data_IF_380249899333
#
_entry.id   IF_380249899333
#
_cell.length_a   1.000
_cell.length_b   1.000
_cell.length_c   1.000
_cell.angle_alpha   90.00
_cell.angle_beta   90.00
_cell.angle_gamma   90.00
#
_symmetry.space_group_name_H-M   'P 1'
#
loop_
_entity.id
_entity.type
_entity.pdbx_description
1 polymer ?
2 non-polymer ?
3 water ?
#
# COMPACT_ATOMS: atom_id res chain seq x y z
N UNK A 1 5.09 0.92 21.91
CA UNK A 1 5.36 -0.51 22.21
C UNK A 1 6.83 -0.75 22.55
N UNK A 2 7.05 -1.72 23.43
CA UNK A 2 8.35 -2.17 23.73
C UNK A 2 8.89 -3.12 22.65
N UNK A 3 10.19 -3.41 22.70
CA UNK A 3 10.84 -4.41 21.82
C UNK A 3 10.96 -5.70 22.57
N UNK A 4 10.32 -6.72 22.06
CA UNK A 4 10.38 -8.06 22.66
C UNK A 4 11.67 -8.80 22.35
N UNK A 5 11.96 -9.77 23.21
CA UNK A 5 13.20 -10.53 23.08
C UNK A 5 12.97 -12.05 23.04
N UNK A 6 11.73 -12.51 22.96
CA UNK A 6 11.43 -13.94 22.94
C UNK A 6 11.76 -14.61 21.64
N UNK A 7 11.69 -13.83 20.55
CA UNK A 7 11.93 -14.33 19.19
C UNK A 7 12.82 -13.35 18.41
N UNK A 8 13.98 -13.80 18.00
CA UNK A 8 14.84 -12.98 17.21
C UNK A 8 14.09 -12.49 15.94
N UNK A 9 14.33 -11.24 15.62
CA UNK A 9 13.80 -10.58 14.44
C UNK A 9 14.87 -10.50 13.36
N UNK A 10 14.72 -11.33 12.35
CA UNK A 10 15.65 -11.44 11.23
C UNK A 10 14.88 -11.02 9.97
N UNK A 11 15.18 -9.87 9.48
CA UNK A 11 14.52 -9.34 8.29
C UNK A 11 14.96 -10.06 7.01
N UNK A 12 14.07 -10.63 6.21
CA UNK A 12 14.49 -11.22 4.94
C UNK A 12 15.14 -10.20 4.06
N UNK A 13 16.14 -10.62 3.30
CA UNK A 13 16.80 -9.69 2.38
C UNK A 13 15.98 -9.61 1.10
N UNK A 14 15.89 -8.41 0.57
CA UNK A 14 15.25 -8.14 -0.71
C UNK A 14 16.02 -7.03 -1.38
N UNK A 15 16.98 -7.43 -2.20
CA UNK A 15 17.84 -6.50 -2.88
C UNK A 15 17.03 -5.67 -3.87
N UNK A 16 17.39 -4.39 -3.94
CA UNK A 16 16.86 -3.47 -4.92
C UNK A 16 17.98 -2.84 -5.73
N UNK A 17 17.65 -2.03 -6.72
CA UNK A 17 18.68 -1.37 -7.55
C UNK A 17 18.42 0.10 -7.60
N UNK A 18 19.45 0.93 -7.43
CA UNK A 18 19.31 2.35 -7.59
C UNK A 18 20.02 2.67 -8.94
N UNK A 19 19.38 3.43 -9.79
CA UNK A 19 19.81 3.69 -11.17
C UNK A 19 19.94 5.13 -11.48
N UNK A 20 21.01 5.43 -12.26
CA UNK A 20 21.24 6.77 -12.78
C UNK A 20 21.50 6.70 -14.26
N UNK A 21 21.13 7.76 -14.96
CA UNK A 21 21.34 7.80 -16.41
C UNK A 21 22.79 7.47 -16.88
N UNK A 22 23.72 8.10 -16.25
CA UNK A 22 25.12 7.89 -16.62
C UNK A 22 25.75 6.61 -16.10
N UNK A 23 25.35 6.16 -14.91
CA UNK A 23 25.98 5.05 -14.24
C UNK A 23 25.34 3.71 -14.28
N UNK A 24 24.10 3.73 -14.75
CA UNK A 24 23.34 2.49 -14.77
C UNK A 24 22.88 2.14 -13.38
N UNK A 25 22.61 0.86 -13.21
CA UNK A 25 21.97 0.39 -12.01
C UNK A 25 22.98 -0.33 -11.11
N UNK A 26 22.85 -0.07 -9.80
CA UNK A 26 23.70 -0.71 -8.79
C UNK A 26 22.86 -1.27 -7.66
N UNK A 27 23.23 -2.44 -7.15
CA UNK A 27 22.45 -3.08 -6.09
C UNK A 27 22.52 -2.38 -4.73
N UNK A 28 21.43 -2.47 -3.97
CA UNK A 28 21.34 -1.97 -2.59
C UNK A 28 20.95 -3.20 -1.79
N UNK A 29 21.52 -3.35 -0.61
CA UNK A 29 21.26 -4.47 0.27
C UNK A 29 20.07 -4.18 1.20
N UNK A 30 18.92 -3.92 0.57
CA UNK A 30 17.70 -3.67 1.30
C UNK A 30 17.13 -4.94 1.86
N UNK A 31 16.20 -4.78 2.81
CA UNK A 31 15.55 -5.88 3.50
C UNK A 31 14.04 -5.60 3.56
N UNK A 32 13.27 -6.54 4.10
CA UNK A 32 11.83 -6.27 4.39
C UNK A 32 11.53 -6.58 5.83
N UNK A 33 10.52 -5.89 6.39
CA UNK A 33 10.09 -6.06 7.75
C UNK A 33 8.53 -6.16 7.80
N UNK A 34 8.04 -7.07 8.61
CA UNK A 34 6.62 -7.25 8.82
C UNK A 34 6.05 -6.09 9.64
N UNK A 35 4.89 -5.59 9.21
CA UNK A 35 4.18 -4.56 9.91
C UNK A 35 3.73 -5.00 11.31
N UNK A 36 3.80 -4.04 12.24
CA UNK A 36 3.60 -4.33 13.67
C UNK A 36 2.20 -4.95 13.96
N UNK A 37 1.16 -4.63 13.16
CA UNK A 37 -0.20 -5.20 13.44
C UNK A 37 -0.27 -6.71 13.40
N UNK A 38 0.59 -7.34 12.62
CA UNK A 38 0.54 -8.78 12.48
C UNK A 38 1.29 -9.54 13.60
N UNK A 39 2.08 -8.80 14.40
CA UNK A 39 2.98 -9.44 15.36
C UNK A 39 2.32 -9.82 16.66
N UNK A 40 2.95 -10.78 17.32
CA UNK A 40 2.68 -11.12 18.68
C UNK A 40 2.95 -9.89 19.55
N UNK A 41 2.03 -9.58 20.45
CA UNK A 41 2.25 -8.52 21.44
C UNK A 41 2.01 -9.11 22.85
N UNK A 42 3.06 -9.06 23.68
CA UNK A 42 3.03 -9.73 24.97
C UNK A 42 3.70 -8.89 26.05
N UNK A 43 3.44 -9.28 27.29
CA UNK A 43 4.04 -8.55 28.41
C UNK A 43 5.54 -8.52 28.23
N UNK A 44 6.16 -7.40 28.55
CA UNK A 44 7.60 -7.24 28.37
C UNK A 44 8.41 -8.14 29.26
N UNK A 45 7.83 -8.60 30.32
CA UNK A 45 8.61 -9.38 31.26
C UNK A 45 8.34 -10.86 31.13
N UNK A 46 7.58 -11.24 30.10
CA UNK A 46 7.25 -12.67 29.89
C UNK A 46 6.60 -13.07 28.55
N UNK A 47 5.63 -13.97 28.64
CA UNK A 47 4.97 -14.55 27.49
C UNK A 47 3.48 -14.30 27.42
N UNK A 48 2.89 -13.67 28.43
CA UNK A 48 1.45 -13.47 28.44
C UNK A 48 1.05 -12.43 27.37
N UNK A 49 0.04 -12.76 26.57
CA UNK A 49 -0.37 -11.85 25.54
C UNK A 49 -0.98 -10.56 26.08
N UNK A 50 -0.73 -9.47 25.36
CA UNK A 50 -1.50 -8.26 25.59
C UNK A 50 -2.70 -8.16 24.67
N UNK A 51 -2.69 -8.91 23.60
CA UNK A 51 -3.75 -8.90 22.62
C UNK A 51 -3.86 -10.31 22.15
N UNK A 52 -5.09 -10.85 22.15
CA UNK A 52 -5.41 -12.19 21.67
C UNK A 52 -6.69 -12.11 20.87
N UNK A 53 -6.62 -12.62 19.65
CA UNK A 53 -7.81 -12.64 18.78
C UNK A 53 -8.18 -11.25 18.37
N UNK A 54 -9.24 -10.70 18.94
CA UNK A 54 -9.62 -9.34 18.61
C UNK A 54 -9.86 -8.47 19.83
N UNK A 55 -9.19 -8.84 20.95
CA UNK A 55 -9.33 -8.10 22.18
C UNK A 55 -7.99 -7.90 22.90
N UNK A 56 -7.90 -6.77 23.58
CA UNK A 56 -6.77 -6.47 24.42
C UNK A 56 -7.03 -7.02 25.81
N UNK A 57 -5.95 -7.29 26.54
CA UNK A 57 -6.01 -7.68 27.95
C UNK A 57 -6.11 -6.38 28.71
N UNK A 58 -7.25 -6.12 29.37
CA UNK A 58 -7.41 -4.79 30.00
C UNK A 58 -6.66 -4.63 31.32
N UNK A 59 -6.12 -5.74 31.82
CA UNK A 59 -5.27 -5.76 33.02
C UNK A 59 -3.94 -5.19 32.61
N UNK A 60 -3.37 -5.71 31.52
CA UNK A 60 -2.08 -5.22 31.02
C UNK A 60 -2.25 -3.90 30.27
N UNK A 61 -3.46 -3.65 29.76
CA UNK A 61 -3.72 -2.51 28.90
C UNK A 61 -4.96 -1.69 29.26
N UNK A 62 -4.92 -1.06 30.43
CA UNK A 62 -6.06 -0.23 30.89
C UNK A 62 -6.17 1.09 30.22
N UNK A 63 -5.08 1.52 29.63
CA UNK A 63 -5.08 2.74 28.86
C UNK A 63 -3.93 2.62 27.86
N UNK A 64 -3.89 3.49 26.86
CA UNK A 64 -2.89 3.31 25.81
C UNK A 64 -1.46 3.45 26.24
N UNK A 65 -1.15 4.38 27.16
CA UNK A 65 0.21 4.59 27.62
C UNK A 65 0.67 3.42 28.49
N UNK A 66 -0.15 2.98 29.42
CA UNK A 66 0.19 1.85 30.26
C UNK A 66 0.41 0.58 29.38
N UNK A 67 -0.46 0.35 28.40
CA UNK A 67 -0.31 -0.79 27.52
C UNK A 67 1.04 -0.75 26.82
N UNK A 68 1.40 0.40 26.26
CA UNK A 68 2.67 0.52 25.54
C UNK A 68 3.85 0.30 26.44
N UNK A 69 3.74 0.72 27.71
CA UNK A 69 4.81 0.46 28.64
C UNK A 69 4.93 -1.04 28.98
N UNK A 70 3.81 -1.73 29.08
CA UNK A 70 3.74 -3.12 29.50
C UNK A 70 3.91 -4.15 28.43
N UNK A 71 3.79 -3.74 27.16
CA UNK A 71 3.67 -4.68 26.08
C UNK A 71 4.71 -4.49 25.03
N UNK A 72 5.17 -5.62 24.52
CA UNK A 72 6.22 -5.68 23.56
C UNK A 72 5.82 -6.41 22.29
N UNK A 73 6.25 -5.87 21.17
CA UNK A 73 6.19 -6.51 19.84
C UNK A 73 7.38 -7.45 19.73
N UNK A 74 7.16 -8.64 19.22
CA UNK A 74 8.27 -9.57 19.09
C UNK A 74 8.61 -10.01 17.67
N UNK A 75 9.65 -10.80 17.52
CA UNK A 75 10.10 -11.25 16.23
C UNK A 75 9.13 -12.20 15.56
N UNK A 76 9.30 -12.33 14.25
CA UNK A 76 8.39 -13.09 13.40
C UNK A 76 9.08 -14.23 12.66
N UNK A 77 8.38 -15.36 12.60
CA UNK A 77 8.76 -16.44 11.72
C UNK A 77 8.11 -16.11 10.39
N UNK A 78 8.88 -15.50 9.50
CA UNK A 78 8.32 -14.95 8.26
C UNK A 78 7.63 -15.99 7.41
N UNK A 79 8.33 -17.10 7.17
CA UNK A 79 7.69 -18.12 6.35
C UNK A 79 6.67 -18.97 7.09
N UNK A 80 7.05 -19.41 8.28
CA UNK A 80 6.25 -20.39 9.05
C UNK A 80 4.90 -19.84 9.47
N UNK A 81 4.89 -18.60 9.95
CA UNK A 81 3.66 -18.00 10.47
C UNK A 81 2.94 -17.16 9.41
N UNK A 82 3.67 -16.46 8.52
CA UNK A 82 3.08 -15.47 7.64
C UNK A 82 3.11 -15.79 6.17
N UNK A 83 3.82 -16.84 5.79
CA UNK A 83 3.93 -17.22 4.40
C UNK A 83 4.68 -16.22 3.53
N UNK A 84 5.65 -15.59 4.14
CA UNK A 84 6.51 -14.59 3.46
C UNK A 84 7.91 -15.17 3.26
N UNK A 85 8.37 -15.20 2.02
CA UNK A 85 9.71 -15.72 1.68
C UNK A 85 10.34 -14.76 0.66
N UNK A 86 11.68 -14.72 0.67
CA UNK A 86 12.42 -14.01 -0.31
C UNK A 86 13.57 -14.81 -0.81
N UNK A 87 13.80 -14.79 -2.13
CA UNK A 87 15.03 -15.39 -2.70
C UNK A 87 16.25 -14.52 -2.54
N UNK A 88 16.04 -13.30 -2.10
CA UNK A 88 17.06 -12.25 -2.02
C UNK A 88 16.73 -11.21 -3.09
N UNK A 89 15.95 -11.57 -4.14
CA UNK A 89 15.53 -10.52 -5.11
C UNK A 89 14.02 -10.58 -5.41
N UNK A 90 13.33 -11.63 -4.99
CA UNK A 90 11.91 -11.84 -5.31
C UNK A 90 11.20 -12.19 -4.03
N UNK A 91 10.15 -11.45 -3.72
CA UNK A 91 9.36 -11.60 -2.51
C UNK A 91 8.06 -12.28 -2.81
N UNK A 92 7.82 -13.42 -2.15
CA UNK A 92 6.58 -14.15 -2.31
C UNK A 92 5.76 -13.90 -1.01
N UNK A 93 4.54 -13.42 -1.19
CA UNK A 93 3.62 -13.18 -0.10
C UNK A 93 2.42 -14.14 -0.35
N UNK A 94 2.26 -15.16 0.48
CA UNK A 94 1.17 -16.12 0.38
C UNK A 94 0.00 -15.56 1.19
N UNK A 95 -1.23 -15.95 0.79
CA UNK A 95 -2.44 -15.43 1.36
C UNK A 95 -2.72 -15.99 2.76
N UNK A 96 -3.12 -17.29 2.84
CA UNK A 96 -3.43 -17.87 4.15
C UNK A 96 -2.36 -18.84 4.61
N UNK A 97 -1.91 -18.64 5.84
CA UNK A 97 -0.90 -19.51 6.45
C UNK A 97 -1.44 -19.85 7.81
N UNK A 98 -1.99 -21.05 8.00
CA UNK A 98 -2.49 -21.42 9.31
C UNK A 98 -3.66 -20.52 9.59
N UNK A 99 -3.72 -19.87 10.75
CA UNK A 99 -4.80 -18.94 11.05
C UNK A 99 -4.49 -17.48 10.62
N UNK A 100 -3.32 -17.32 10.00
CA UNK A 100 -2.94 -15.99 9.55
C UNK A 100 -3.46 -15.69 8.15
N UNK A 101 -4.00 -14.51 8.01
CA UNK A 101 -4.48 -13.99 6.72
C UNK A 101 -3.67 -12.72 6.33
N UNK A 102 -3.07 -12.87 5.18
CA UNK A 102 -2.30 -11.81 4.53
C UNK A 102 -1.06 -11.34 5.28
N UNK A 103 -0.50 -10.24 4.75
CA UNK A 103 0.68 -9.66 5.34
C UNK A 103 0.92 -8.30 4.73
N UNK A 104 1.72 -7.49 5.42
CA UNK A 104 2.28 -6.22 4.90
C UNK A 104 3.70 -6.10 5.41
N UNK A 105 4.62 -5.79 4.51
CA UNK A 105 6.01 -5.60 4.86
C UNK A 105 6.48 -4.27 4.30
N UNK A 106 7.56 -3.74 4.86
CA UNK A 106 8.14 -2.49 4.38
C UNK A 106 9.57 -2.75 3.93
N UNK A 107 10.01 -2.01 2.94
CA UNK A 107 11.40 -2.12 2.50
C UNK A 107 12.33 -1.30 3.47
N UNK A 108 13.38 -1.94 3.91
CA UNK A 108 14.34 -1.34 4.83
C UNK A 108 15.70 -1.06 4.19
N UNK A 109 16.26 0.10 4.56
CA UNK A 109 17.68 0.43 4.24
C UNK A 109 18.64 -0.39 5.11
N UNK A 110 18.27 -0.63 6.32
CA UNK A 110 19.09 -1.36 7.30
C UNK A 110 18.16 -1.90 8.39
N UNK A 111 18.63 -2.59 9.41
CA UNK A 111 17.73 -3.21 10.40
C UNK A 111 16.95 -2.28 11.26
N UNK A 112 17.25 -0.99 11.26
CA UNK A 112 16.46 -0.07 12.07
C UNK A 112 15.89 1.13 11.31
N UNK A 113 15.96 1.08 9.97
CA UNK A 113 15.38 2.14 9.17
C UNK A 113 14.73 1.67 7.91
N UNK A 114 13.50 2.16 7.67
CA UNK A 114 12.89 1.98 6.38
C UNK A 114 13.69 2.69 5.33
N UNK A 115 13.72 2.16 4.12
CA UNK A 115 14.28 2.92 2.99
C UNK A 115 13.41 4.10 2.68
N UNK A 116 13.95 5.32 2.65
CA UNK A 116 13.20 6.54 2.35
C UNK A 116 13.38 6.89 0.92
N UNK A 117 12.40 6.65 0.10
CA UNK A 117 12.48 6.84 -1.31
C UNK A 117 12.01 8.24 -1.61
N UNK A 118 12.77 8.99 -2.40
CA UNK A 118 12.44 10.36 -2.85
C UNK A 118 12.28 10.33 -4.36
N UNK A 119 11.02 10.22 -4.83
CA UNK A 119 10.78 9.88 -6.20
C UNK A 119 10.32 10.95 -7.14
N UNK A 120 10.42 12.22 -6.71
CA UNK A 120 10.22 13.34 -7.65
C UNK A 120 11.24 13.37 -8.72
N UNK A 121 10.74 13.48 -9.99
CA UNK A 121 11.62 13.44 -11.15
C UNK A 121 12.44 12.18 -11.12
N UNK A 122 11.80 11.04 -10.70
CA UNK A 122 12.41 9.73 -10.64
C UNK A 122 11.31 8.75 -11.09
N UNK A 123 11.71 7.48 -11.23
CA UNK A 123 10.76 6.41 -11.53
C UNK A 123 11.00 5.25 -10.58
N UNK A 124 9.98 4.40 -10.46
CA UNK A 124 10.03 3.18 -9.67
C UNK A 124 9.58 2.02 -10.57
N UNK A 125 10.28 0.91 -10.58
CA UNK A 125 10.03 -0.20 -11.46
C UNK A 125 10.10 -1.47 -10.67
N UNK A 126 9.28 -2.45 -11.03
CA UNK A 126 9.24 -3.76 -10.40
C UNK A 126 8.62 -4.73 -11.35
N UNK A 127 8.88 -6.01 -11.10
CA UNK A 127 8.17 -7.12 -11.73
C UNK A 127 7.13 -7.70 -10.78
N UNK A 128 6.02 -8.17 -11.36
CA UNK A 128 4.94 -8.82 -10.58
C UNK A 128 4.46 -10.09 -11.29
N UNK A 129 4.12 -11.07 -10.49
CA UNK A 129 3.51 -12.31 -10.96
C UNK A 129 2.18 -12.44 -10.21
N UNK A 130 1.06 -12.23 -10.92
CA UNK A 130 -0.26 -12.31 -10.37
C UNK A 130 -0.97 -13.55 -10.89
N UNK A 131 -0.24 -14.46 -11.46
CA UNK A 131 -0.92 -15.64 -12.03
C UNK A 131 -1.85 -16.33 -11.00
N UNK A 132 -1.44 -16.33 -9.74
CA UNK A 132 -2.20 -16.98 -8.69
C UNK A 132 -2.78 -16.00 -7.70
N UNK A 133 -3.20 -14.84 -8.22
CA UNK A 133 -3.79 -13.80 -7.42
C UNK A 133 -5.18 -13.35 -7.98
N UNK A 134 -6.27 -13.98 -7.53
CA UNK A 134 -7.65 -13.77 -8.11
C UNK A 134 -8.56 -12.68 -7.60
N UNK A 135 -9.82 -12.63 -8.15
CA UNK A 135 -10.78 -11.64 -7.73
C UNK A 135 -10.78 -11.62 -6.21
N UNK A 136 -11.04 -10.46 -5.62
CA UNK A 136 -11.18 -10.41 -4.21
C UNK A 136 -9.88 -10.25 -3.45
N UNK A 137 -8.74 -10.48 -4.12
CA UNK A 137 -7.42 -10.33 -3.45
C UNK A 137 -6.76 -9.13 -4.01
N UNK A 138 -5.81 -8.60 -3.25
CA UNK A 138 -5.07 -7.42 -3.68
C UNK A 138 -3.59 -7.58 -3.29
N UNK A 139 -2.76 -7.63 -4.32
CA UNK A 139 -1.32 -7.67 -4.13
C UNK A 139 -0.88 -6.22 -4.34
N UNK A 140 -0.59 -5.51 -3.29
CA UNK A 140 -0.36 -4.06 -3.34
C UNK A 140 1.10 -3.71 -3.08
N UNK A 141 1.57 -2.76 -3.86
CA UNK A 141 2.94 -2.20 -3.70
C UNK A 141 2.69 -0.70 -3.71
N UNK A 142 3.06 -0.01 -2.67
CA UNK A 142 2.73 1.37 -2.51
C UNK A 142 3.61 2.15 -1.57
N UNK A 143 3.43 3.46 -1.53
CA UNK A 143 4.22 4.40 -0.74
C UNK A 143 3.39 5.05 0.31
N UNK A 144 3.90 5.15 1.54
CA UNK A 144 3.24 5.87 2.60
C UNK A 144 4.23 6.86 3.17
N UNK A 145 3.74 8.01 3.63
CA UNK A 145 4.58 9.03 4.20
C UNK A 145 4.88 8.71 5.71
N UNK A 146 5.42 7.53 5.99
CA UNK A 146 5.83 7.11 7.29
C UNK A 146 7.21 7.70 7.61
N UNK A 147 7.56 7.74 8.90
CA UNK A 147 8.94 8.13 9.29
C UNK A 147 9.85 6.94 9.12
N UNK A 148 11.10 7.21 8.79
CA UNK A 148 12.06 6.12 8.55
C UNK A 148 12.32 5.26 9.78
N UNK A 149 12.19 5.81 10.97
CA UNK A 149 12.36 5.09 12.23
C UNK A 149 11.02 4.58 12.79
N UNK A 150 9.97 4.60 11.97
CA UNK A 150 8.70 4.10 12.47
C UNK A 150 8.06 4.93 13.57
N UNK A 151 8.65 6.12 13.84
CA UNK A 151 8.11 7.03 14.88
C UNK A 151 8.91 7.09 16.16
N UNK A 152 10.01 6.39 16.27
CA UNK A 152 10.69 6.36 17.56
C UNK A 152 11.19 7.72 18.04
N UNK A 153 11.72 8.51 17.15
CA UNK A 153 12.21 9.82 17.57
C UNK A 153 11.08 10.73 18.07
N UNK A 154 9.86 10.57 17.55
CA UNK A 154 8.76 11.42 17.91
C UNK A 154 7.97 10.98 19.12
N UNK A 155 8.03 9.70 19.44
CA UNK A 155 7.15 9.14 20.42
C UNK A 155 7.90 8.31 21.41
N UNK A 156 8.15 8.86 22.60
CA UNK A 156 8.89 8.10 23.62
C UNK A 156 8.30 6.74 23.96
N UNK A 157 7.00 6.55 23.81
CA UNK A 157 6.40 5.30 24.16
C UNK A 157 6.68 4.19 23.15
N UNK A 158 7.22 4.53 21.99
CA UNK A 158 7.64 3.54 20.95
C UNK A 158 9.14 3.29 21.05
N UNK A 159 9.48 2.17 21.64
CA UNK A 159 10.83 1.69 21.74
C UNK A 159 11.13 0.57 20.76
N UNK A 160 10.16 0.28 19.85
CA UNK A 160 10.32 -0.81 18.91
C UNK A 160 10.75 -0.32 17.55
N UNK A 161 10.04 0.65 16.99
CA UNK A 161 10.51 1.31 15.76
C UNK A 161 10.45 0.50 14.50
N UNK A 162 11.24 0.89 13.54
CA UNK A 162 11.20 0.30 12.22
C UNK A 162 11.57 -1.16 12.21
N UNK A 163 12.41 -1.58 13.15
CA UNK A 163 12.79 -2.97 13.25
C UNK A 163 11.61 -3.89 13.43
N UNK A 164 10.53 -3.41 14.06
CA UNK A 164 9.33 -4.21 14.30
C UNK A 164 8.14 -3.67 13.50
N UNK A 165 8.40 -2.82 12.50
CA UNK A 165 7.32 -2.45 11.56
C UNK A 165 6.34 -1.49 12.13
N UNK A 166 6.70 -0.61 13.04
CA UNK A 166 5.78 0.40 13.60
C UNK A 166 5.62 1.64 12.72
N UNK A 167 4.58 2.40 13.06
CA UNK A 167 4.39 3.71 12.52
C UNK A 167 3.60 3.78 11.23
N UNK A 168 2.82 2.73 10.89
CA UNK A 168 2.03 2.84 9.69
C UNK A 168 1.07 4.02 9.75
N UNK A 169 0.75 4.50 8.54
CA UNK A 169 -0.29 5.45 8.28
C UNK A 169 -0.63 5.31 6.81
N UNK A 170 -1.85 5.69 6.45
CA UNK A 170 -2.21 5.79 5.03
C UNK A 170 -3.38 6.76 4.89
N UNK A 171 -3.83 6.90 3.66
CA UNK A 171 -4.83 7.91 3.28
C UNK A 171 -6.23 7.55 3.74
N UNK A 172 -6.41 6.37 4.28
CA UNK A 172 -7.70 5.96 4.84
C UNK A 172 -7.72 6.23 6.37
N UNK A 173 -6.67 6.82 6.95
CA UNK A 173 -6.62 7.11 8.39
C UNK A 173 -7.10 5.94 9.22
N UNK A 174 -6.56 4.78 9.00
CA UNK A 174 -7.10 3.60 9.66
C UNK A 174 -7.06 3.59 11.15
N UNK A 175 -8.16 3.08 11.72
CA UNK A 175 -8.31 2.99 13.16
C UNK A 175 -8.17 1.61 13.68
N UNK A 176 -7.73 0.71 12.82
CA UNK A 176 -7.44 -0.69 13.18
C UNK A 176 -5.96 -0.95 13.53
N UNK A 177 -5.17 0.11 13.49
CA UNK A 177 -3.74 0.02 13.84
C UNK A 177 -3.62 0.02 15.35
N UNK A 178 -2.91 -0.98 15.84
CA UNK A 178 -2.85 -1.23 17.26
C UNK A 178 -1.96 -0.29 18.03
N UNK A 179 -0.89 0.15 17.43
CA UNK A 179 0.00 1.12 18.03
C UNK A 179 0.10 2.35 17.17
N UNK A 180 -0.28 3.51 17.75
CA UNK A 180 -0.16 4.84 17.11
C UNK A 180 0.45 5.82 18.08
N UNK A 181 1.42 6.58 17.61
CA UNK A 181 2.08 7.58 18.40
C UNK A 181 2.63 7.05 19.73
N UNK A 182 3.12 5.85 19.71
CA UNK A 182 3.65 5.25 20.93
C UNK A 182 2.69 4.80 21.97
N UNK A 183 1.43 4.74 21.62
CA UNK A 183 0.37 4.34 22.53
C UNK A 183 -0.45 3.22 21.90
N UNK A 184 -0.85 2.27 22.70
CA UNK A 184 -1.77 1.26 22.17
C UNK A 184 -3.12 1.93 21.93
N UNK A 185 -3.73 1.62 20.80
CA UNK A 185 -4.99 2.27 20.39
C UNK A 185 -6.19 1.56 21.00
N UNK A 186 -6.24 1.50 22.33
CA UNK A 186 -7.22 0.70 23.01
C UNK A 186 -8.52 1.39 23.40
N UNK A 187 -8.60 2.69 23.17
CA UNK A 187 -9.77 3.45 23.59
C UNK A 187 -10.97 3.05 22.80
N UNK A 188 -12.06 2.73 23.47
CA UNK A 188 -13.26 2.29 22.83
C UNK A 188 -13.05 1.16 21.84
N UNK A 189 -12.16 0.24 22.20
CA UNK A 189 -11.84 -0.84 21.28
C UNK A 189 -13.08 -1.59 20.88
N UNK A 190 -13.25 -1.83 19.57
CA UNK A 190 -14.46 -2.46 18.99
C UNK A 190 -14.05 -3.59 18.08
N UNK A 191 -14.58 -4.79 18.27
CA UNK A 191 -14.26 -5.93 17.42
C UNK A 191 -14.86 -5.74 16.05
N UNK A 192 -14.10 -6.05 15.00
CA UNK A 192 -14.57 -5.98 13.62
C UNK A 192 -14.46 -7.27 12.85
N UNK A 193 -13.81 -8.25 13.46
CA UNK A 193 -13.58 -9.55 12.88
C UNK A 193 -12.92 -10.42 13.91
N UNK A 194 -12.66 -11.68 13.60
CA UNK A 194 -12.07 -12.59 14.56
C UNK A 194 -10.68 -12.13 15.03
N UNK A 195 -9.91 -11.43 14.17
CA UNK A 195 -8.56 -11.05 14.53
C UNK A 195 -8.34 -9.54 14.57
N UNK A 196 -9.38 -8.78 14.27
CA UNK A 196 -9.28 -7.36 14.15
C UNK A 196 -10.27 -6.55 14.96
N UNK A 197 -9.93 -5.29 15.18
CA UNK A 197 -10.72 -4.30 15.86
C UNK A 197 -10.31 -2.89 15.49
N UNK A 198 -10.99 -1.90 16.02
CA UNK A 198 -10.64 -0.52 15.89
C UNK A 198 -10.66 0.21 17.22
N UNK A 199 -9.82 1.22 17.35
CA UNK A 199 -9.76 2.06 18.50
C UNK A 199 -10.17 3.47 18.21
N UNK A 200 -9.99 4.38 19.16
CA UNK A 200 -10.54 5.70 19.06
C UNK A 200 -9.70 6.61 18.18
N UNK A 201 -8.48 6.18 17.84
CA UNK A 201 -7.61 6.95 16.99
C UNK A 201 -7.36 6.28 15.66
N UNK A 202 -7.16 7.12 14.64
CA UNK A 202 -6.61 6.62 13.38
C UNK A 202 -5.27 7.24 13.07
N UNK A 203 -4.63 6.75 11.97
CA UNK A 203 -3.30 7.22 11.63
C UNK A 203 -3.27 7.55 10.14
N UNK A 204 -3.07 8.82 9.85
CA UNK A 204 -3.23 9.41 8.54
C UNK A 204 -1.94 9.82 7.95
N UNK A 205 -1.81 9.65 6.62
CA UNK A 205 -0.72 10.30 5.89
C UNK A 205 -0.99 10.10 4.40
N UNK A 206 -0.33 10.94 3.62
CA UNK A 206 -0.38 10.84 2.19
C UNK A 206 0.15 9.47 1.73
N UNK A 207 -0.40 9.00 0.62
CA UNK A 207 -0.14 7.65 0.08
C UNK A 207 -0.11 7.67 -1.44
N UNK A 208 0.86 7.00 -2.04
CA UNK A 208 0.89 6.86 -3.49
C UNK A 208 0.76 5.36 -3.78
N UNK A 209 -0.38 4.94 -4.27
CA UNK A 209 -0.62 3.53 -4.58
C UNK A 209 -0.08 3.23 -5.96
N UNK A 210 1.21 2.81 -6.03
CA UNK A 210 1.80 2.50 -7.28
C UNK A 210 1.08 1.33 -7.94
N UNK A 211 0.61 0.40 -7.13
CA UNK A 211 0.03 -0.82 -7.65
C UNK A 211 -0.91 -1.46 -6.66
N UNK A 212 -2.17 -1.54 -7.05
CA UNK A 212 -3.21 -2.33 -6.35
C UNK A 212 -3.83 -3.15 -7.42
N UNK A 213 -3.71 -4.44 -7.30
CA UNK A 213 -4.12 -5.28 -8.39
C UNK A 213 -4.27 -6.73 -8.04
N UNK A 214 -5.09 -7.39 -8.87
CA UNK A 214 -5.10 -8.83 -8.96
C UNK A 214 -5.15 -9.15 -10.45
N UNK A 215 -5.19 -10.39 -10.82
CA UNK A 215 -5.26 -10.67 -12.23
C UNK A 215 -6.56 -10.31 -12.98
N UNK A 216 -7.48 -9.64 -12.32
CA UNK A 216 -8.60 -9.02 -13.05
C UNK A 216 -8.55 -7.51 -13.27
N UNK A 217 -7.78 -6.77 -12.46
CA UNK A 217 -7.89 -5.35 -12.50
C UNK A 217 -6.66 -4.89 -11.75
N UNK A 218 -6.33 -3.69 -12.12
CA UNK A 218 -5.23 -2.94 -11.54
C UNK A 218 -5.53 -1.51 -11.46
N UNK A 219 -4.98 -0.82 -10.49
CA UNK A 219 -5.18 0.59 -10.38
C UNK A 219 -3.91 1.24 -9.81
N UNK A 220 -3.57 2.40 -10.28
CA UNK A 220 -2.53 3.25 -9.67
C UNK A 220 -3.15 4.58 -9.28
N UNK A 221 -2.87 5.02 -8.05
CA UNK A 221 -3.63 6.11 -7.40
C UNK A 221 -2.90 6.95 -6.40
N UNK A 222 -2.64 8.24 -6.67
CA UNK A 222 -2.20 9.17 -5.64
C UNK A 222 -3.33 9.56 -4.69
N UNK A 223 -3.00 9.67 -3.40
CA UNK A 223 -3.93 10.13 -2.34
C UNK A 223 -3.24 11.15 -1.46
N UNK A 224 -3.43 12.44 -1.70
CA UNK A 224 -2.83 13.46 -0.85
C UNK A 224 -3.58 13.69 0.45
N UNK A 225 -2.88 14.10 1.47
CA UNK A 225 -3.54 14.58 2.70
C UNK A 225 -3.03 16.00 2.91
N UNK A 226 -3.86 16.81 3.58
CA UNK A 226 -3.49 18.20 3.84
C UNK A 226 -2.38 18.31 4.83
N UNK A 227 -2.24 17.26 5.62
CA UNK A 227 -1.21 17.19 6.61
C UNK A 227 0.07 16.65 6.02
N UNK A 228 1.15 16.75 6.76
CA UNK A 228 2.44 16.31 6.24
C UNK A 228 3.01 15.29 7.22
N UNK A 229 3.11 14.07 6.77
CA UNK A 229 3.68 13.03 7.58
C UNK A 229 2.61 12.39 8.42
N UNK A 230 3.06 11.47 9.24
CA UNK A 230 2.15 10.57 9.97
C UNK A 230 1.49 11.37 11.10
N UNK A 231 0.16 11.35 11.06
CA UNK A 231 -0.67 12.15 11.93
C UNK A 231 -1.74 11.36 12.55
N UNK A 232 -1.79 11.37 13.88
CA UNK A 232 -2.83 10.68 14.58
C UNK A 232 -4.07 11.53 14.49
N UNK A 233 -5.21 10.90 14.26
CA UNK A 233 -6.50 11.62 14.16
C UNK A 233 -7.56 11.09 15.17
N UNK A 234 -8.50 11.95 15.50
CA UNK A 234 -9.64 11.60 16.30
C UNK A 234 -10.83 12.27 15.62
N UNK A 235 -11.98 11.63 15.75
CA UNK A 235 -13.22 12.27 15.29
C UNK A 235 -13.36 12.37 13.78
N UNK A 236 -13.97 13.46 13.32
CA UNK A 236 -14.22 13.56 11.89
C UNK A 236 -12.93 13.90 11.10
N UNK A 237 -11.82 14.23 11.76
CA UNK A 237 -10.52 14.35 11.07
C UNK A 237 -10.13 13.01 10.44
N UNK A 238 -10.59 11.91 11.05
CA UNK A 238 -10.35 10.59 10.55
C UNK A 238 -11.27 10.29 9.42
N UNK A 239 -12.37 11.06 9.31
CA UNK A 239 -13.39 10.80 8.31
C UNK A 239 -12.79 10.83 6.91
N UNK A 240 -13.03 9.78 6.18
CA UNK A 240 -12.42 9.73 4.86
C UNK A 240 -12.95 10.90 4.04
N UNK A 241 -12.10 11.38 3.20
CA UNK A 241 -12.41 12.43 2.25
C UNK A 241 -12.65 13.79 2.83
N UNK A 242 -13.56 13.83 3.82
CA UNK A 242 -13.97 15.09 4.43
C UNK A 242 -13.02 15.53 5.50
N UNK A 243 -12.19 14.57 5.97
CA UNK A 243 -11.14 14.84 6.97
C UNK A 243 -9.77 15.26 6.43
N UNK A 244 -8.70 14.76 7.04
CA UNK A 244 -7.39 15.17 6.64
C UNK A 244 -6.95 14.67 5.23
N UNK A 245 -7.60 13.62 4.76
CA UNK A 245 -7.02 12.87 3.61
C UNK A 245 -8.01 12.61 2.54
N UNK A 246 -7.50 12.60 1.32
CA UNK A 246 -8.28 12.10 0.20
C UNK A 246 -8.29 10.58 0.16
N UNK A 247 -9.33 9.99 0.71
CA UNK A 247 -9.46 8.56 0.75
C UNK A 247 -9.75 7.82 -0.52
N UNK A 248 -10.37 8.55 -1.44
CA UNK A 248 -10.73 8.01 -2.70
C UNK A 248 -9.53 7.99 -3.67
N UNK A 249 -8.76 9.07 -3.67
CA UNK A 249 -7.63 9.17 -4.55
C UNK A 249 -8.00 9.43 -6.00
N UNK A 250 -7.05 9.92 -6.78
CA UNK A 250 -7.25 10.11 -8.23
C UNK A 250 -6.67 8.83 -8.87
N UNK A 251 -7.52 7.89 -9.25
CA UNK A 251 -7.14 6.57 -9.70
C UNK A 251 -7.11 6.46 -11.21
N UNK A 252 -6.25 5.58 -11.73
CA UNK A 252 -6.21 5.21 -13.09
C UNK A 252 -6.23 3.69 -13.12
N UNK A 253 -7.42 3.17 -13.39
CA UNK A 253 -7.65 1.79 -13.59
C UNK A 253 -8.09 1.75 -15.03
N UNK A 254 -7.37 0.99 -15.86
CA UNK A 254 -7.62 0.98 -17.33
C UNK A 254 -9.07 0.69 -17.61
N UNK A 255 -9.66 -0.24 -16.88
CA UNK A 255 -11.07 -0.69 -17.08
C UNK A 255 -12.01 0.39 -16.63
N UNK A 256 -11.83 0.99 -15.48
CA UNK A 256 -12.65 2.10 -15.01
C UNK A 256 -12.61 3.30 -15.94
N UNK A 257 -11.45 3.51 -16.54
CA UNK A 257 -11.25 4.55 -17.54
C UNK A 257 -11.73 4.14 -18.97
N UNK A 258 -12.49 3.05 -19.10
CA UNK A 258 -13.23 2.78 -20.35
C UNK A 258 -12.55 1.89 -21.35
N UNK A 259 -11.46 1.24 -20.92
CA UNK A 259 -10.75 0.30 -21.78
C UNK A 259 -10.82 -1.06 -21.11
N UNK A 260 -11.79 -1.87 -21.49
CA UNK A 260 -12.03 -3.16 -20.86
C UNK A 260 -11.15 -4.30 -21.35
N UNK A 261 -10.26 -4.10 -22.33
CA UNK A 261 -9.46 -5.20 -22.89
C UNK A 261 -7.90 -5.03 -22.81
N UNK A 262 -7.43 -4.03 -22.07
CA UNK A 262 -6.00 -3.77 -21.96
C UNK A 262 -5.31 -4.75 -20.99
N UNK A 263 -5.91 -4.91 -19.82
CA UNK A 263 -5.20 -5.59 -18.71
C UNK A 263 -6.14 -6.67 -18.14
N UNK A 264 -5.59 -7.85 -18.14
CA UNK A 264 -6.33 -8.99 -17.61
C UNK A 264 -5.77 -10.27 -18.16
N UNK A 265 -6.47 -11.38 -17.91
CA UNK A 265 -5.98 -12.63 -18.42
C UNK A 265 -6.07 -12.67 -19.99
N UNK A 266 -4.91 -12.94 -20.60
CA UNK A 266 -4.74 -13.00 -22.05
C UNK A 266 -4.76 -11.69 -22.82
N UNK A 267 -4.81 -10.56 -22.08
CA UNK A 267 -4.94 -9.21 -22.65
C UNK A 267 -3.54 -8.63 -23.06
N UNK A 268 -3.51 -7.37 -23.46
CA UNK A 268 -2.25 -6.74 -23.89
C UNK A 268 -1.13 -6.88 -22.81
N UNK A 269 -1.54 -6.59 -21.57
CA UNK A 269 -0.78 -6.89 -20.38
C UNK A 269 -1.47 -8.17 -19.87
N UNK A 270 -0.76 -9.27 -20.08
CA UNK A 270 -1.30 -10.64 -19.81
C UNK A 270 -1.01 -11.00 -18.33
N UNK A 271 -2.04 -10.85 -17.50
CA UNK A 271 -1.89 -11.06 -16.05
C UNK A 271 -1.68 -12.52 -15.67
N UNK A 272 -1.76 -13.43 -16.66
CA UNK A 272 -1.55 -14.81 -16.41
C UNK A 272 -0.07 -15.09 -16.36
N UNK A 273 0.81 -14.10 -16.70
CA UNK A 273 2.22 -14.29 -16.71
C UNK A 273 2.94 -13.07 -16.02
N UNK A 274 4.18 -13.23 -15.60
CA UNK A 274 4.83 -12.07 -14.97
C UNK A 274 5.02 -10.92 -15.96
N UNK A 275 5.11 -9.70 -15.42
CA UNK A 275 5.46 -8.53 -16.25
C UNK A 275 6.13 -7.45 -15.39
N UNK A 276 6.65 -6.43 -16.08
CA UNK A 276 7.34 -5.32 -15.50
C UNK A 276 6.40 -4.11 -15.52
N UNK A 277 6.44 -3.34 -14.42
CA UNK A 277 5.61 -2.16 -14.20
C UNK A 277 6.55 -0.98 -13.89
N UNK A 278 6.58 0.00 -14.78
CA UNK A 278 7.34 1.24 -14.62
C UNK A 278 6.38 2.40 -14.27
N UNK A 279 6.74 3.21 -13.27
CA UNK A 279 5.89 4.33 -12.86
C UNK A 279 6.80 5.52 -12.72
N UNK A 280 6.51 6.59 -13.49
CA UNK A 280 7.40 7.75 -13.56
C UNK A 280 6.71 8.98 -12.95
N UNK A 281 7.41 9.72 -12.11
CA UNK A 281 6.83 10.86 -11.41
C UNK A 281 7.47 12.15 -11.98
N UNK A 282 6.81 12.71 -12.97
CA UNK A 282 7.33 13.93 -13.64
C UNK A 282 6.96 15.22 -12.99
N UNK A 283 7.91 16.14 -12.98
CA UNK A 283 7.63 17.48 -12.47
C UNK A 283 7.51 18.46 -13.67
N UNK A 284 6.75 19.55 -13.46
CA UNK A 284 6.50 20.53 -14.52
C UNK A 284 7.77 21.08 -15.18
N UNK A 285 8.88 21.17 -14.45
CA UNK A 285 10.14 21.68 -14.99
C UNK A 285 11.24 20.67 -15.07
N UNK A 286 10.87 19.37 -14.97
CA UNK A 286 11.91 18.30 -14.97
C UNK A 286 13.01 18.40 -13.95
N UNK A 287 12.69 18.98 -12.81
CA UNK A 287 13.63 18.98 -11.72
C UNK A 287 13.02 18.33 -10.49
N UNK A 288 13.88 17.97 -9.56
CA UNK A 288 13.44 17.38 -8.29
C UNK A 288 12.86 18.40 -7.29
N UNK A 289 12.90 19.69 -7.62
CA UNK A 289 12.23 20.68 -6.77
C UNK A 289 10.94 21.14 -7.43
N UNK A 290 10.72 20.69 -8.65
CA UNK A 290 9.52 21.10 -9.33
C UNK A 290 8.22 20.51 -8.77
N UNK A 291 7.11 20.88 -9.41
CA UNK A 291 5.76 20.48 -9.03
C UNK A 291 5.29 19.22 -9.77
N UNK A 292 4.99 18.17 -9.01
CA UNK A 292 4.56 16.93 -9.64
C UNK A 292 3.44 17.25 -10.62
N UNK A 293 3.63 16.93 -11.90
CA UNK A 293 2.71 17.27 -12.96
C UNK A 293 2.08 16.12 -13.75
N UNK A 294 2.72 14.94 -13.65
CA UNK A 294 2.25 13.82 -14.35
C UNK A 294 2.79 12.52 -13.75
N UNK A 295 1.93 11.51 -13.70
CA UNK A 295 2.39 10.16 -13.32
C UNK A 295 2.16 9.24 -14.52
N UNK A 296 3.25 8.78 -15.12
CA UNK A 296 3.21 7.97 -16.30
C UNK A 296 3.42 6.50 -15.93
N UNK A 297 2.85 5.61 -16.75
CA UNK A 297 2.95 4.16 -16.58
C UNK A 297 3.30 3.47 -17.86
N UNK A 298 4.36 2.66 -17.81
CA UNK A 298 4.81 1.84 -18.89
C UNK A 298 4.93 0.39 -18.40
N UNK A 299 4.51 -0.56 -19.22
CA UNK A 299 4.63 -1.98 -18.95
C UNK A 299 5.64 -2.60 -19.91
N UNK A 300 6.29 -3.66 -19.45
CA UNK A 300 7.13 -4.45 -20.33
C UNK A 300 6.78 -5.92 -20.11
N UNK A 301 6.54 -6.66 -21.17
CA UNK A 301 6.18 -8.08 -21.03
C UNK A 301 6.74 -8.76 -22.26
N UNK A 302 7.47 -9.87 -22.06
CA UNK A 302 8.09 -10.57 -23.15
C UNK A 302 8.92 -9.65 -24.03
N UNK A 303 9.57 -8.67 -23.40
CA UNK A 303 10.46 -7.73 -24.11
C UNK A 303 9.70 -6.67 -24.91
N UNK A 304 8.38 -6.70 -24.93
CA UNK A 304 7.59 -5.71 -25.64
C UNK A 304 7.32 -4.51 -24.68
N UNK A 305 7.65 -3.30 -25.12
CA UNK A 305 7.30 -2.10 -24.39
C UNK A 305 5.83 -1.73 -24.67
N UNK A 306 5.03 -1.62 -23.61
CA UNK A 306 3.61 -1.45 -23.73
C UNK A 306 3.26 -0.16 -23.04
N UNK A 307 2.85 0.84 -23.82
CA UNK A 307 2.40 2.04 -23.20
C UNK A 307 1.06 1.85 -22.48
N UNK A 308 0.80 2.70 -21.52
CA UNK A 308 -0.48 2.63 -20.78
C UNK A 308 -1.71 2.86 -21.73
N UNK A 309 -2.87 2.31 -21.35
CA UNK A 309 -4.07 2.46 -22.16
C UNK A 309 -4.57 3.89 -22.03
N UNK A 310 -5.28 4.37 -23.07
CA UNK A 310 -5.89 5.68 -23.08
C UNK A 310 -7.28 5.63 -22.44
N UNK A 311 -7.65 6.71 -21.77
CA UNK A 311 -9.00 6.87 -21.18
C UNK A 311 -10.00 6.98 -22.32
N UNK A 312 -11.16 6.43 -22.09
CA UNK A 312 -12.23 6.50 -23.06
C UNK A 312 -13.56 6.71 -22.34
N UNK A 313 -13.71 7.92 -21.84
CA UNK A 313 -14.87 8.32 -21.05
C UNK A 313 -15.30 9.69 -21.60
N UNK A 314 -16.58 9.84 -21.95
CA UNK A 314 -17.09 11.15 -22.35
C UNK A 314 -16.84 12.22 -21.32
N UNK A 315 -16.29 13.34 -21.71
CA UNK A 315 -15.99 14.38 -20.76
C UNK A 315 -14.56 14.29 -20.20
N UNK A 316 -13.76 13.33 -20.64
CA UNK A 316 -12.40 13.12 -20.13
C UNK A 316 -11.45 13.03 -21.35
N UNK A 317 -10.49 13.89 -21.42
CA UNK A 317 -9.54 13.90 -22.53
C UNK A 317 -8.97 12.46 -22.62
N UNK A 318 -8.81 11.90 -23.82
CA UNK A 318 -8.28 10.54 -24.03
C UNK A 318 -6.73 10.46 -23.83
N UNK A 319 -6.32 10.51 -22.57
CA UNK A 319 -4.93 10.51 -22.12
C UNK A 319 -4.65 9.18 -21.42
N UNK A 320 -3.37 8.90 -21.18
CA UNK A 320 -2.93 7.65 -20.59
C UNK A 320 -2.03 7.90 -19.40
N UNK A 321 -2.04 9.08 -18.79
CA UNK A 321 -1.25 9.36 -17.59
C UNK A 321 -2.13 10.14 -16.59
N UNK A 322 -1.78 10.11 -15.33
CA UNK A 322 -2.51 10.94 -14.34
C UNK A 322 -1.95 12.33 -14.29
N UNK A 323 -2.82 13.34 -14.49
CA UNK A 323 -2.52 14.75 -14.33
C UNK A 323 -3.62 15.48 -13.49
N UNK A 324 -3.37 16.70 -13.01
CA UNK A 324 -4.39 17.47 -12.24
C UNK A 324 -5.64 17.63 -13.11
N UNK A 325 -5.37 17.95 -14.37
CA UNK A 325 -6.49 18.12 -15.27
C UNK A 325 -7.24 16.80 -15.52
N UNK A 326 -6.52 15.69 -15.72
CA UNK A 326 -7.23 14.40 -15.83
C UNK A 326 -8.07 14.04 -14.58
N UNK A 327 -7.54 14.37 -13.42
CA UNK A 327 -8.23 14.12 -12.17
C UNK A 327 -9.52 14.94 -12.10
N UNK A 328 -9.44 16.24 -12.40
CA UNK A 328 -10.65 17.11 -12.34
C UNK A 328 -11.65 16.52 -13.28
N UNK A 329 -11.21 16.16 -14.48
CA UNK A 329 -12.09 15.60 -15.44
C UNK A 329 -12.70 14.30 -15.12
N UNK A 330 -11.92 13.31 -14.65
CA UNK A 330 -12.54 12.04 -14.30
C UNK A 330 -13.47 12.13 -13.01
N UNK A 331 -13.18 13.07 -12.08
CA UNK A 331 -13.99 13.20 -10.85
C UNK A 331 -15.39 13.79 -11.28
N UNK A 332 -15.39 14.74 -12.21
CA UNK A 332 -16.64 15.33 -12.68
C UNK A 332 -17.40 14.27 -13.44
N UNK A 333 -16.69 13.56 -14.30
CA UNK A 333 -17.32 12.51 -15.06
C UNK A 333 -17.93 11.46 -14.28
N UNK A 334 -17.24 11.09 -13.23
CA UNK A 334 -17.72 10.03 -12.36
C UNK A 334 -18.66 10.43 -11.22
N UNK A 335 -18.87 11.73 -11.06
CA UNK A 335 -19.71 12.21 -9.98
C UNK A 335 -19.04 12.18 -8.65
N UNK A 336 -17.70 12.21 -8.59
CA UNK A 336 -17.01 12.14 -7.35
C UNK A 336 -16.49 13.52 -7.09
N UNK A 337 -16.55 13.92 -5.84
CA UNK A 337 -16.05 15.23 -5.42
C UNK A 337 -14.51 15.11 -5.55
N UNK A 338 -13.90 16.23 -5.88
CA UNK A 338 -12.46 16.22 -6.08
C UNK A 338 -11.79 16.56 -4.82
N UNK A 339 -11.81 15.57 -3.89
CA UNK A 339 -11.20 15.63 -2.57
C UNK A 339 -9.70 15.69 -2.80
N UNK A 340 -9.23 15.05 -3.87
CA UNK A 340 -7.85 15.14 -4.30
C UNK A 340 -7.29 16.52 -4.46
N UNK A 341 -8.02 17.39 -5.24
CA UNK A 341 -7.65 18.79 -5.44
C UNK A 341 -7.82 19.57 -4.14
N UNK A 342 -8.81 19.24 -3.35
CA UNK A 342 -9.10 19.89 -2.06
C UNK A 342 -7.94 19.76 -1.09
N UNK A 343 -7.29 18.58 -1.13
CA UNK A 343 -6.12 18.33 -0.33
C UNK A 343 -4.79 18.84 -0.92
N UNK A 344 -4.85 19.36 -2.17
CA UNK A 344 -3.69 19.95 -2.76
C UNK A 344 -3.22 19.33 -4.09
N UNK A 345 -3.99 18.36 -4.56
CA UNK A 345 -3.73 17.63 -5.80
C UNK A 345 -2.33 17.05 -5.93
N UNK A 346 -1.88 17.09 -7.16
CA UNK A 346 -0.56 16.48 -7.46
C UNK A 346 0.53 17.23 -6.79
N UNK A 347 0.35 18.55 -6.61
CA UNK A 347 1.37 19.34 -5.97
C UNK A 347 1.64 18.78 -4.55
N UNK A 348 0.55 18.59 -3.80
CA UNK A 348 0.59 18.09 -2.43
C UNK A 348 1.09 16.62 -2.39
N UNK A 349 0.64 15.83 -3.35
CA UNK A 349 1.20 14.44 -3.48
C UNK A 349 2.68 14.55 -3.69
N UNK A 350 3.07 15.43 -4.59
CA UNK A 350 4.47 15.56 -4.93
C UNK A 350 5.32 16.01 -3.78
N UNK A 351 4.85 16.93 -2.92
CA UNK A 351 5.69 17.30 -1.80
C UNK A 351 5.86 16.13 -0.83
N UNK A 352 4.83 15.29 -0.70
CA UNK A 352 4.99 14.05 0.09
C UNK A 352 6.05 13.13 -0.55
N UNK A 353 6.00 13.01 -1.87
CA UNK A 353 7.05 12.27 -2.53
C UNK A 353 8.43 12.90 -2.30
N UNK A 354 8.47 14.22 -2.37
CA UNK A 354 9.75 14.92 -2.15
C UNK A 354 10.33 14.79 -0.77
N UNK A 355 9.47 14.71 0.23
CA UNK A 355 9.91 14.58 1.59
C UNK A 355 10.42 13.14 1.93
N UNK A 356 10.04 12.20 1.09
CA UNK A 356 10.45 10.82 1.32
C UNK A 356 9.30 9.97 1.80
N UNK A 357 9.23 8.79 1.22
CA UNK A 357 8.14 7.83 1.52
C UNK A 357 8.68 6.42 1.66
N UNK A 358 7.91 5.61 2.40
CA UNK A 358 8.26 4.23 2.71
C UNK A 358 7.48 3.28 1.81
N UNK A 359 8.18 2.28 1.25
CA UNK A 359 7.59 1.29 0.37
C UNK A 359 6.97 0.14 1.18
N UNK A 360 5.68 -0.10 0.97
CA UNK A 360 4.94 -1.21 1.54
C UNK A 360 4.57 -2.21 0.43
N UNK A 361 4.64 -3.49 0.78
CA UNK A 361 4.24 -4.56 -0.10
C UNK A 361 3.30 -5.42 0.69
N UNK A 362 2.19 -5.86 0.10
CA UNK A 362 1.14 -6.55 0.86
C UNK A 362 0.29 -7.47 0.02
N UNK A 363 -0.31 -8.43 0.72
CA UNK A 363 -1.39 -9.24 0.13
C UNK A 363 -2.49 -9.17 1.15
N UNK A 364 -3.73 -8.90 0.70
CA UNK A 364 -4.84 -8.77 1.60
C UNK A 364 -6.19 -9.02 0.92
N UNK A 365 -7.20 -9.24 1.78
CA UNK A 365 -8.65 -9.20 1.38
C UNK A 365 -9.34 -8.05 2.15
N UNK A 366 -10.58 -7.70 1.76
CA UNK A 366 -11.23 -6.47 2.15
C UNK A 366 -12.53 -6.78 2.84
N UNK A 367 -12.53 -6.66 4.16
CA UNK A 367 -13.72 -6.90 4.97
C UNK A 367 -14.72 -5.77 4.75
N UNK A 368 -14.28 -4.58 4.38
CA UNK A 368 -15.22 -3.47 4.23
C UNK A 368 -16.01 -3.47 2.91
N UNK A 369 -15.30 -3.45 1.81
CA UNK A 369 -15.94 -3.37 0.50
C UNK A 369 -15.72 -4.58 -0.41
N UNK A 370 -15.16 -5.67 0.09
CA UNK A 370 -14.94 -6.89 -0.67
C UNK A 370 -14.08 -6.80 -1.97
N UNK A 371 -13.31 -5.72 -2.04
CA UNK A 371 -12.39 -5.42 -3.16
C UNK A 371 -13.18 -4.97 -4.40
N UNK A 372 -14.50 -4.78 -4.21
CA UNK A 372 -15.33 -4.43 -5.37
C UNK A 372 -14.85 -3.13 -6.04
N UNK A 373 -14.32 -2.23 -5.23
CA UNK A 373 -13.85 -0.94 -5.69
C UNK A 373 -12.69 -1.10 -6.70
N UNK A 374 -12.08 -2.30 -6.68
CA UNK A 374 -10.90 -2.56 -7.51
C UNK A 374 -11.32 -3.36 -8.72
N UNK A 375 -12.19 -4.32 -8.49
CA UNK A 375 -12.40 -5.22 -9.57
C UNK A 375 -13.90 -5.50 -9.92
N UNK A 376 -14.81 -4.63 -9.56
CA UNK A 376 -16.23 -4.88 -9.78
C UNK A 376 -16.98 -3.53 -9.79
N UNK A 377 -18.29 -3.59 -9.43
CA UNK A 377 -19.04 -2.39 -9.39
C UNK A 377 -19.03 -1.74 -8.07
N UNK A 378 -18.82 -0.42 -8.00
CA UNK A 378 -18.87 0.24 -6.79
C UNK A 378 -19.24 1.67 -7.08
N UNK A 379 -20.05 2.29 -6.24
CA UNK A 379 -20.78 1.56 -5.15
C UNK A 379 -21.75 0.39 -5.66
N UNK A 380 -22.17 -0.54 -4.77
CA UNK A 380 -22.96 -1.74 -5.17
C UNK A 380 -24.42 -1.33 -5.37
N UNK A 381 -24.67 -0.06 -5.13
CA UNK A 381 -26.00 0.50 -5.34
C UNK A 381 -26.09 1.46 -6.52
N UNK A 382 -25.04 1.59 -7.29
CA UNK A 382 -25.09 2.46 -8.45
C UNK A 382 -25.22 1.60 -9.71
N UNK A 383 -25.73 2.25 -10.76
CA UNK A 383 -25.90 1.57 -11.99
C UNK A 383 -24.55 1.34 -12.67
N UNK A 384 -24.28 0.10 -12.92
CA UNK A 384 -23.07 -0.35 -13.55
C UNK A 384 -22.83 0.21 -14.89
N UNK A 385 -23.80 0.87 -15.52
CA UNK A 385 -23.59 1.33 -16.86
C UNK A 385 -23.15 2.76 -16.75
N UNK A 386 -23.25 3.34 -15.55
CA UNK A 386 -22.81 4.72 -15.37
C UNK A 386 -21.25 4.85 -15.35
N UNK A 387 -20.73 5.94 -15.91
CA UNK A 387 -19.29 6.12 -15.93
C UNK A 387 -18.75 6.02 -14.56
N UNK A 388 -17.66 5.27 -14.45
CA UNK A 388 -16.94 5.10 -13.21
C UNK A 388 -17.43 4.02 -12.29
N UNK A 389 -18.63 3.47 -12.51
CA UNK A 389 -19.16 2.46 -11.58
C UNK A 389 -18.48 1.12 -11.67
N UNK A 390 -18.33 0.70 -12.89
CA UNK A 390 -17.73 -0.58 -13.19
C UNK A 390 -16.13 -0.47 -13.26
N UNK A 391 -15.39 -1.23 -12.41
CA UNK A 391 -13.91 -1.13 -12.34
C UNK A 391 -13.27 -2.48 -12.80
N UNK A 392 -14.04 -3.54 -12.90
CA UNK A 392 -13.54 -4.76 -13.43
C UNK A 392 -14.70 -5.68 -13.69
N UNK A 393 -14.36 -6.95 -14.00
CA UNK A 393 -15.41 -7.99 -14.28
C UNK A 393 -15.61 -9.02 -13.20
N UNK A 394 -15.06 -8.78 -11.99
CA UNK A 394 -15.33 -9.66 -10.87
C UNK A 394 -16.85 -9.54 -10.50
N UNK A 395 -17.45 -10.65 -10.08
CA UNK A 395 -18.85 -10.69 -9.65
C UNK A 395 -19.09 -9.77 -8.45
N UNK A 396 -20.28 -9.21 -8.38
CA UNK A 396 -20.56 -8.34 -7.26
C UNK A 396 -20.60 -9.12 -5.96
N UNK A 397 -20.57 -10.42 -6.05
CA UNK A 397 -20.64 -11.31 -4.91
C UNK A 397 -19.27 -11.77 -4.47
N UNK A 398 -18.23 -11.48 -5.25
CA UNK A 398 -16.88 -11.97 -4.88
C UNK A 398 -16.27 -11.12 -3.80
N UNK A 399 -15.15 -11.62 -3.30
CA UNK A 399 -14.29 -10.89 -2.38
C UNK A 399 -14.70 -10.89 -0.93
N UNK A 400 -15.76 -11.60 -0.57
CA UNK A 400 -16.11 -11.67 0.84
C UNK A 400 -14.98 -12.46 1.53
N UNK A 401 -14.36 -11.87 2.52
CA UNK A 401 -13.21 -12.52 3.20
C UNK A 401 -13.42 -13.98 3.53
N UNK A 402 -14.56 -14.29 4.17
CA UNK A 402 -14.79 -15.66 4.57
C UNK A 402 -14.80 -16.61 3.38
N UNK A 403 -15.28 -16.17 2.22
CA UNK A 403 -15.24 -17.08 1.07
C UNK A 403 -13.83 -17.21 0.49
N UNK A 404 -13.14 -16.11 0.23
CA UNK A 404 -11.79 -16.24 -0.36
C UNK A 404 -10.79 -17.03 0.49
N UNK A 405 -10.83 -16.81 1.81
CA UNK A 405 -9.89 -17.50 2.73
C UNK A 405 -10.04 -19.05 2.73
N UNK A 406 -11.25 -19.56 2.48
CA UNK A 406 -11.36 -21.03 2.40
C UNK A 406 -11.21 -21.61 0.99
N UNK A 407 -11.60 -20.83 -0.01
CA UNK A 407 -11.55 -21.28 -1.39
C UNK A 407 -10.20 -21.18 -2.09
N UNK A 408 -9.46 -20.09 -1.86
CA UNK A 408 -8.17 -19.89 -2.52
C UNK A 408 -7.10 -19.50 -1.52
N UNK A 409 -6.83 -20.28 -0.48
CA UNK A 409 -5.90 -19.88 0.58
C UNK A 409 -4.44 -19.84 0.11
N UNK A 410 -4.05 -20.58 -0.89
CA UNK A 410 -2.68 -20.68 -1.39
C UNK A 410 -2.43 -19.66 -2.53
N UNK A 411 -3.34 -18.72 -2.71
CA UNK A 411 -3.06 -17.57 -3.58
C UNK A 411 -1.80 -16.87 -3.06
N UNK A 412 -1.09 -16.23 -3.97
CA UNK A 412 0.15 -15.49 -3.63
C UNK A 412 0.39 -14.45 -4.68
N UNK A 413 1.27 -13.52 -4.33
CA UNK A 413 1.83 -12.57 -5.27
C UNK A 413 3.32 -12.62 -5.13
N UNK A 414 4.01 -12.44 -6.25
CA UNK A 414 5.47 -12.32 -6.24
C UNK A 414 5.90 -10.98 -6.80
N UNK A 415 6.65 -10.25 -6.00
CA UNK A 415 7.22 -8.92 -6.39
C UNK A 415 8.73 -9.07 -6.50
N UNK A 416 9.33 -8.66 -7.61
CA UNK A 416 10.75 -8.87 -7.81
C UNK A 416 11.32 -7.73 -8.63
N UNK A 417 12.63 -7.79 -8.88
CA UNK A 417 13.35 -6.82 -9.67
C UNK A 417 12.96 -5.35 -9.35
N UNK A 418 13.09 -5.01 -8.09
CA UNK A 418 12.74 -3.69 -7.66
C UNK A 418 13.83 -2.71 -8.02
N UNK A 419 13.48 -1.62 -8.70
CA UNK A 419 14.48 -0.60 -9.15
C UNK A 419 13.93 0.78 -9.03
N UNK A 420 14.77 1.79 -8.76
CA UNK A 420 14.31 3.15 -8.74
C UNK A 420 15.45 4.05 -9.16
N UNK A 421 15.11 5.21 -9.68
CA UNK A 421 16.16 6.17 -10.03
C UNK A 421 15.74 7.10 -11.12
N UNK A 422 16.69 7.64 -11.89
CA UNK A 422 16.40 8.62 -12.89
C UNK A 422 15.36 8.12 -13.89
N UNK A 423 14.58 9.06 -14.37
CA UNK A 423 13.57 8.72 -15.38
C UNK A 423 14.23 8.18 -16.63
N UNK A 424 13.81 7.00 -17.10
CA UNK A 424 14.38 6.37 -18.23
C UNK A 424 15.57 5.49 -17.91
N UNK A 425 15.99 5.41 -16.65
CA UNK A 425 17.24 4.69 -16.36
C UNK A 425 17.05 3.35 -15.75
N UNK A 426 15.83 2.98 -15.33
CA UNK A 426 15.64 1.67 -14.72
C UNK A 426 15.31 0.61 -15.72
N UNK A 427 15.10 1.02 -16.97
CA UNK A 427 14.88 0.11 -18.02
C UNK A 427 15.53 0.69 -19.29
N UNK A 428 15.69 -0.14 -20.32
CA UNK A 428 16.25 0.34 -21.56
C UNK A 428 15.50 -0.23 -22.73
N UNK A 429 15.83 0.33 -23.90
CA UNK A 429 15.25 -0.10 -25.13
C UNK A 429 16.25 -0.14 -26.25
N UNK A 430 15.97 -0.92 -27.28
CA UNK A 430 16.79 -0.88 -28.48
C UNK A 430 16.05 -1.51 -29.65
N UNK A 431 16.44 -1.07 -30.85
CA UNK A 431 16.03 -1.61 -32.15
C UNK A 431 17.25 -2.41 -32.71
X LIG B 1 10.69 17.82 -19.52
X LIG B 1 10.94 18.90 -20.60
X LIG B 1 10.20 18.60 -21.89
X LIG B 1 10.13 17.09 -22.28
X LIG B 1 9.85 16.30 -21.00
X LIG B 1 9.88 14.81 -21.39
X LIG B 1 11.40 21.22 -19.85
X LIG B 1 10.90 22.57 -19.40
X LIG B 1 10.53 20.26 -20.17
X LIG B 1 10.82 19.38 -22.90
X LIG B 1 9.05 16.90 -23.16
X LIG B 1 10.88 16.54 -20.07
X LIG B 1 8.89 14.02 -20.66
X LIG B 1 12.60 21.03 -19.87
#
# INVERSE_FOLDING_TARGET
>A
QQAGTNTAENHPQLQSQQCTTSGGCKPLSTKVVLDSNWRWVHSTSGYTNCYTGNEWDTSLCPDGKTCAANCALDGADYSGTYGITSTGTALTLKFVTGSNVGSRVYLMADDTHYQLLKLLNQEFTFDVDMSNLPCGLNGALYLSAMDADGGMSKYPGNKAGAKYGTGYCDSQCPKDIKFINGEANVGNWTETGSNTGTGSYGTCCSEMDIWEANNDAAAFTPHPCTTTGQTRCSGDDCARNTGLCDGDGCDFNSFRMGDKTFLGKGMTVDTSKPFTVVTQFLTNDNTSTGTLSEIRRIYIQNGKVIQNSVANIPGVDPVNSITDNFCAQQKTAFGDTNWFAQKGGLKQMGEALGNGMVLALSIWDDHAANMLWLDSDYPTDKDPSAPGVARGTCATTSGVPSDVESQVPNSQVVFSNIKFGDIGSTFSGTS
>B hetero
1 NAG C1 C2 C3 C4 C5 C6 C7 C8 N2 O3 O4 O5 O6 O7
#
